data_IF_327034713373
#
_entry.id   IF_327034713373
#
_cell.length_a   1.000
_cell.length_b   1.000
_cell.length_c   1.000
_cell.angle_alpha   90.00
_cell.angle_beta   90.00
_cell.angle_gamma   90.00
#
_symmetry.space_group_name_H-M   'P 1'
#
loop_
_entity.id
_entity.type
_entity.pdbx_description
1 polymer ?
#
# COMPACT_ATOMS: atom_id res chain seq x y z
N UNK A 1 47.95 -23.88 9.68
CA UNK A 1 46.46 -23.93 9.25
C UNK A 1 45.93 -22.77 8.57
N UNK A 2 45.48 -22.99 7.19
CA UNK A 2 45.55 -21.54 6.58
C UNK A 2 43.74 -21.95 6.65
N UNK A 3 42.53 -20.98 7.45
CA UNK A 3 41.62 -20.67 7.05
C UNK A 3 40.99 -20.72 5.82
N UNK A 4 40.68 -21.54 5.42
CA UNK A 4 39.88 -21.09 3.83
C UNK A 4 38.85 -21.05 4.13
N UNK A 5 38.39 -19.06 3.83
CA UNK A 5 37.62 -18.39 3.77
C UNK A 5 36.24 -19.45 2.43
N UNK A 6 35.72 -20.36 3.03
CA UNK A 6 34.63 -20.16 2.25
C UNK A 6 33.83 -19.20 1.15
N UNK A 7 34.47 -18.85 0.41
CA UNK A 7 33.29 -17.81 -0.46
C UNK A 7 32.22 -18.72 -0.70
N UNK A 8 31.05 -18.63 -0.10
CA UNK A 8 29.93 -19.00 -0.85
C UNK A 8 29.72 -18.71 -1.98
N UNK A 9 30.06 -18.90 -3.22
CA UNK A 9 29.04 -18.63 -4.06
C UNK A 9 27.45 -18.69 -4.35
N UNK A 10 27.71 -16.96 -3.88
CA UNK A 10 25.86 -17.02 -3.73
C UNK A 10 25.21 -17.63 -5.41
N UNK A 11 24.44 -18.53 -4.81
CA UNK A 11 23.46 -18.83 -6.48
C UNK A 11 23.11 -17.74 -6.88
N UNK A 12 23.00 -17.09 -7.95
CA UNK A 12 22.50 -16.13 -8.44
C UNK A 12 22.32 -14.68 -7.91
N UNK A 13 23.02 -14.05 -7.98
CA UNK A 13 22.57 -12.32 -7.49
C UNK A 13 21.55 -11.47 -7.98
N UNK A 14 20.70 -12.62 -8.96
CA UNK A 14 19.81 -11.84 -9.43
C UNK A 14 18.43 -11.28 -8.87
N UNK A 15 18.75 -12.17 -7.67
CA UNK A 15 17.27 -11.59 -6.56
C UNK A 15 17.75 -11.13 -5.42
N UNK A 16 19.23 -10.51 -5.43
CA UNK A 16 19.25 -9.82 -4.17
C UNK A 16 18.69 -8.70 -3.91
N UNK A 17 18.47 -8.04 -2.32
CA UNK A 17 17.53 -7.18 -2.11
C UNK A 17 16.42 -7.43 -1.22
N UNK A 18 15.35 -6.34 -0.89
CA UNK A 18 14.17 -6.58 -0.96
C UNK A 18 13.11 -6.30 -1.86
N UNK A 19 12.39 -7.67 -2.53
CA UNK A 19 11.84 -7.67 -3.46
C UNK A 19 10.57 -7.53 -3.09
N UNK A 20 9.27 -7.36 -3.97
CA UNK A 20 7.66 -7.17 -3.79
C UNK A 20 7.27 -8.22 -4.24
N UNK A 21 6.91 -9.64 -3.50
CA UNK A 21 6.73 -10.61 -3.59
C UNK A 21 4.92 -10.37 -4.13
N UNK A 22 4.14 -9.75 -3.03
CA UNK A 22 2.64 -9.88 -2.90
C UNK A 22 2.33 -8.52 -3.05
N UNK A 23 1.36 -7.84 -3.49
CA UNK A 23 0.56 -6.59 -3.14
C UNK A 23 -1.16 -7.14 -3.00
N UNK A 24 -1.32 -6.53 -1.80
CA UNK A 24 -2.66 -6.91 -1.55
C UNK A 24 -3.33 -5.49 -1.10
N UNK A 25 -4.73 -5.66 -2.23
CA UNK A 25 -5.51 -4.39 -1.52
C UNK A 25 -7.52 -4.88 -1.44
N UNK A 26 -7.58 -4.18 -0.16
CA UNK A 26 -9.01 -4.39 0.02
C UNK A 26 -9.83 -2.67 -0.21
N UNK A 27 -10.98 -2.38 -0.54
CA UNK A 27 -11.64 -1.07 -0.65
C UNK A 27 -10.90 -0.12 -1.00
N UNK A 28 -10.08 -0.01 -1.97
CA UNK A 28 -9.27 0.38 -2.66
C UNK A 28 -9.75 1.27 -4.35
N UNK A 29 -9.59 2.47 -4.08
CA UNK A 29 -10.55 3.25 -5.66
C UNK A 29 -11.41 1.92 -6.24
N UNK A 30 -11.77 1.40 -7.40
CA UNK A 30 -12.55 0.65 -7.90
C UNK A 30 -12.18 -1.08 -7.50
N UNK A 31 -11.71 -1.61 -6.74
CA UNK A 31 -11.37 -2.99 -5.88
C UNK A 31 -11.94 -2.62 -4.66
N UNK A 32 -13.56 -3.55 -4.78
CA UNK A 32 -14.15 -3.23 -3.66
C UNK A 32 -14.61 -4.51 -3.54
N UNK A 33 -15.10 -4.82 -2.01
CA UNK A 33 -15.89 -6.06 -0.94
C UNK A 33 -15.27 -7.21 -1.19
N UNK A 34 -13.96 -7.25 -1.45
CA UNK A 34 -13.25 -8.41 -1.68
C UNK A 34 -11.50 -8.08 -1.26
N UNK A 35 -10.24 -9.28 -1.08
CA UNK A 35 -8.99 -9.25 -1.29
C UNK A 35 -8.85 -9.42 -2.57
N UNK A 36 -7.70 -8.43 -3.19
CA UNK A 36 -7.75 -8.87 -4.29
C UNK A 36 -6.16 -9.16 -4.60
N UNK A 37 -5.24 -9.81 -4.57
CA UNK A 37 -4.10 -10.18 -4.65
C UNK A 37 -3.49 -10.38 -6.07
N UNK A 38 -2.45 -9.54 -6.00
CA UNK A 38 -1.22 -9.30 -7.64
C UNK A 38 0.10 -10.26 -6.79
N UNK A 39 0.25 -11.36 -7.46
CA UNK A 39 1.68 -12.25 -7.11
C UNK A 39 2.78 -11.95 -7.76
N UNK A 40 3.89 -11.22 -7.56
CA UNK A 40 4.67 -10.62 -8.26
C UNK A 40 6.10 -11.73 -8.07
N UNK A 41 6.15 -12.32 -7.43
CA UNK A 41 7.60 -13.64 -7.42
C UNK A 41 8.75 -12.91 -6.88
N UNK A 42 8.53 -11.61 -6.80
CA UNK A 42 9.88 -10.79 -6.72
C UNK A 42 10.47 -10.63 -8.10
N UNK A 43 9.94 -10.14 -9.10
CA UNK A 43 10.46 -10.32 -10.85
C UNK A 43 9.68 -8.94 -11.00
N UNK A 44 9.95 -9.10 -12.27
CA UNK A 44 9.11 -7.90 -13.00
C UNK A 44 7.75 -8.19 -13.62
N UNK A 45 6.89 -7.05 -13.27
CA UNK A 45 5.64 -6.96 -13.83
C UNK A 45 5.06 -6.63 -14.46
N UNK A 46 4.18 -6.97 -15.58
CA UNK A 46 3.79 -6.25 -16.39
C UNK A 46 2.18 -5.89 -16.27
N UNK A 47 1.58 -4.95 -16.22
CA UNK A 47 -0.22 -4.78 -15.80
C UNK A 47 -0.42 -3.98 -17.04
N UNK A 48 -1.36 -4.86 -17.88
CA UNK A 48 -2.15 -4.53 -18.87
C UNK A 48 -3.94 -4.76 -18.64
N UNK A 49 -4.73 -4.20 -19.55
CA UNK A 49 -5.81 -4.00 -19.51
C UNK A 49 -6.64 -2.83 -19.73
N UNK A 50 -7.80 -2.87 -20.02
CA UNK A 50 -8.36 -1.71 -20.34
C UNK A 50 -8.46 -0.25 -20.01
N UNK A 51 -8.64 0.68 -20.43
CA UNK A 51 -8.70 2.12 -19.72
C UNK A 51 -9.83 1.86 -18.72
N UNK A 52 -9.47 2.64 -17.74
CA UNK A 52 -10.45 2.09 -16.20
C UNK A 52 -10.35 1.18 -15.37
N UNK A 53 -9.67 0.00 -15.98
CA UNK A 53 -9.42 -1.68 -15.40
C UNK A 53 -8.47 -1.42 -14.21
N UNK A 54 -8.38 -0.55 -13.44
CA UNK A 54 -8.05 -0.44 -12.29
C UNK A 54 -6.06 -0.56 -12.05
N UNK A 55 -5.80 -0.30 -13.17
CA UNK A 55 -3.61 -0.67 -13.43
C UNK A 55 -3.03 0.80 -12.47
N UNK A 56 -3.48 1.62 -12.77
CA UNK A 56 -3.09 2.80 -12.16
C UNK A 56 -3.40 3.25 -11.02
N UNK A 57 -4.66 2.33 -10.61
CA UNK A 57 -4.85 2.14 -9.21
C UNK A 57 -3.90 1.46 -8.15
N UNK A 58 -3.71 0.02 -8.55
CA UNK A 58 -2.57 -0.72 -8.18
C UNK A 58 -0.83 -0.34 -8.12
N UNK A 59 -0.70 0.70 -8.91
CA UNK A 59 0.35 1.31 -8.93
C UNK A 59 0.75 2.41 -7.79
N UNK A 60 -0.80 3.29 -7.91
CA UNK A 60 -0.96 4.29 -6.67
C UNK A 60 -0.95 4.01 -4.90
N UNK A 61 -1.66 2.65 -5.06
CA UNK A 61 -1.26 1.66 -4.11
C UNK A 61 0.00 1.53 -3.16
N UNK A 62 1.19 0.60 -4.30
CA UNK A 62 2.42 1.02 -3.60
C UNK A 62 3.06 1.91 -3.35
N UNK A 63 2.93 3.00 -4.57
CA UNK A 63 3.21 4.46 -3.96
C UNK A 63 2.51 4.62 -2.58
N UNK A 64 1.49 4.98 -2.45
CA UNK A 64 0.70 5.20 -1.34
C UNK A 64 1.49 4.74 -0.26
N UNK A 65 2.25 3.24 -0.53
CA UNK A 65 2.93 2.27 0.92
C UNK A 65 4.04 2.90 1.32
N UNK A 66 5.16 3.90 0.16
CA UNK A 66 6.41 3.61 0.02
C UNK A 66 6.76 5.51 0.47
N UNK A 67 5.75 6.26 0.21
CA UNK A 67 6.13 7.55 -0.03
C UNK A 67 5.01 8.32 0.86
N UNK A 68 5.57 9.66 1.40
CA UNK A 68 5.16 10.44 2.42
C UNK A 68 3.82 11.03 1.70
N UNK A 69 2.95 11.04 1.94
CA UNK A 69 1.43 11.47 1.35
C UNK A 69 1.40 13.39 0.97
N UNK A 70 2.24 13.85 1.34
CA UNK A 70 2.08 15.33 0.57
C UNK A 70 2.97 15.42 -0.25
N UNK A 71 4.21 14.28 -0.39
CA UNK A 71 4.65 14.61 -1.97
C UNK A 71 4.47 13.53 -3.04
N UNK A 72 3.17 12.51 -2.40
CA UNK A 72 2.47 12.09 -3.50
C UNK A 72 1.58 12.73 -4.33
N UNK A 73 1.43 12.22 -5.95
CA UNK A 73 0.73 12.88 -7.19
C UNK A 73 0.23 11.68 -7.63
N UNK A 74 -1.07 11.63 -7.31
CA UNK A 74 -1.91 10.31 -7.69
C UNK A 74 -1.95 10.37 -9.17
N UNK A 75 -1.92 9.36 -10.02
CA UNK A 75 -2.42 9.28 -11.29
C UNK A 75 -1.51 9.97 -12.45
N UNK A 76 -0.19 10.14 -12.11
CA UNK A 76 1.36 10.17 -12.66
C UNK A 76 1.17 9.91 -14.13
N UNK A 77 0.70 8.25 -14.28
CA UNK A 77 1.31 7.73 -15.28
C UNK A 77 0.13 7.56 -16.48
N UNK A 78 -1.13 8.26 -15.86
CA UNK A 78 -1.98 8.67 -16.98
C UNK A 78 -1.93 10.14 -17.47
N UNK A 79 -1.40 10.77 -17.31
CA UNK A 79 -1.05 12.44 -17.85
C UNK A 79 -2.74 13.19 -17.01
N UNK A 80 -2.98 12.99 -16.80
CA UNK A 80 -3.88 14.07 -16.03
C UNK A 80 -3.87 15.01 -15.03
N UNK A 81 -4.63 15.99 -15.17
CA UNK A 81 -4.22 17.23 -13.98
C UNK A 81 -3.93 16.65 -12.59
N UNK A 82 -3.65 17.20 -11.67
CA UNK A 82 -2.96 17.07 -10.26
C UNK A 82 -4.23 16.75 -9.21
N UNK A 83 -5.66 16.95 -10.32
CA UNK A 83 -6.36 17.43 -9.07
C UNK A 83 -7.71 16.33 -9.17
N UNK A 84 -7.82 15.26 -10.09
CA UNK A 84 -9.03 14.43 -10.26
C UNK A 84 -8.97 13.55 -8.90
N UNK A 85 -7.84 13.07 -8.42
CA UNK A 85 -7.62 12.15 -7.79
C UNK A 85 -7.39 12.03 -5.96
N UNK A 86 -7.76 11.97 -5.17
CA UNK A 86 -7.31 12.34 -3.34
C UNK A 86 -7.19 11.22 -3.08
N UNK A 87 -6.78 10.88 -1.55
CA UNK A 87 -6.49 9.34 -0.94
C UNK A 87 -8.03 9.23 -0.67
N UNK A 88 -9.06 10.34 -0.70
CA UNK A 88 -10.15 10.39 -0.32
C UNK A 88 -11.19 10.09 -1.38
N UNK A 89 -11.06 9.98 -2.46
CA UNK A 89 -10.92 9.78 -3.51
C UNK A 89 -11.17 7.62 -3.82
N UNK A 90 -9.67 7.63 -3.55
CA UNK A 90 -9.28 6.02 -3.27
C UNK A 90 -10.00 5.19 -2.06
N UNK A 91 -10.25 5.96 -0.93
CA UNK A 91 -10.77 4.91 0.10
C UNK A 91 -12.13 5.14 -0.09
N UNK A 92 -12.84 6.19 -0.75
CA UNK A 92 -14.66 5.86 -0.54
C UNK A 92 -14.92 5.60 -2.35
N UNK A 93 -13.74 4.83 -3.20
CA UNK A 93 -13.85 4.03 -4.92
C UNK A 93 -14.66 5.21 -5.25
N UNK A 94 -14.36 6.42 -5.72
CA UNK A 94 -15.15 7.31 -6.65
C UNK A 94 -15.15 6.91 -7.91
N UNK A 95 -15.84 6.48 -8.68
CA UNK A 95 -15.91 5.51 -10.02
C UNK A 95 -16.58 6.60 -11.16
N UNK A 96 -17.72 7.19 -10.89
CA UNK A 96 -18.52 8.40 -11.88
C UNK A 96 -18.86 9.48 -11.19
N UNK A 97 -19.31 10.58 -12.28
CA UNK A 97 -19.59 11.95 -11.47
C UNK A 97 -21.32 12.03 -12.01
N UNK A 98 -22.33 11.96 -11.13
CA UNK A 98 -23.39 12.50 -11.40
C UNK A 98 -23.66 13.86 -11.64
N UNK A 99 -24.43 14.36 -12.64
CA UNK A 99 -24.80 15.61 -12.48
C UNK A 99 -26.33 15.81 -12.03
N UNK A 100 -25.94 16.57 -11.05
CA UNK A 100 -27.57 16.66 -10.54
C UNK A 100 -28.37 17.51 -11.14
N UNK A 101 -29.40 17.62 -11.81
CA UNK A 101 -30.60 17.82 -12.39
C UNK A 101 -31.21 19.31 -12.12
N UNK A 102 -31.17 19.45 -10.56
CA UNK A 102 -31.41 20.42 -10.12
C UNK A 102 -30.59 21.95 -9.63
N UNK A 103 -29.45 21.09 -9.39
CA UNK A 103 -28.27 22.54 -8.77
C UNK A 103 -26.96 22.58 -9.79
N UNK A 104 -27.27 21.24 -11.14
CA UNK A 104 -26.10 22.09 -12.02
C UNK A 104 -24.54 21.21 -11.69
N UNK A 105 -24.89 20.94 -10.30
CA UNK A 105 -23.47 20.48 -9.67
C UNK A 105 -23.17 18.97 -10.27
N UNK A 106 -21.70 18.75 -10.38
CA UNK A 106 -21.62 17.01 -10.35
C UNK A 106 -20.93 16.85 -9.01
N UNK A 107 -21.41 16.04 -8.22
CA UNK A 107 -20.88 14.90 -6.90
C UNK A 107 -20.64 13.54 -7.96
N UNK A 108 -19.43 13.44 -6.97
CA UNK A 108 -18.77 12.14 -7.29
C UNK A 108 -19.89 11.00 -6.58
N UNK A 109 -19.65 9.82 -7.17
CA UNK A 109 -20.60 8.71 -6.73
C UNK A 109 -19.96 7.42 -5.96
N UNK A 110 -19.95 7.37 -4.54
CA UNK A 110 -18.58 6.22 -4.34
C UNK A 110 -19.42 5.28 -4.22
N UNK A 111 -18.42 4.29 -4.22
CA UNK A 111 -18.47 3.08 -3.38
C UNK A 111 -18.97 2.44 -2.36
N UNK A 112 -18.28 3.21 -1.76
CA UNK A 112 -18.03 2.76 -0.02
C UNK A 112 -18.66 4.10 0.49
N UNK A 113 -19.28 3.88 1.90
CA UNK A 113 -19.67 5.02 2.99
C UNK A 113 -18.31 5.28 3.81
N UNK A 114 -19.03 5.81 5.02
CA UNK A 114 -18.23 6.13 6.18
C UNK A 114 -17.72 5.05 7.02
N UNK A 115 -18.32 3.75 7.32
CA UNK A 115 -18.64 2.69 7.73
C UNK A 115 -17.56 1.72 7.21
N UNK A 116 -16.85 1.76 6.04
CA UNK A 116 -16.02 1.32 5.54
C UNK A 116 -14.24 1.39 5.79
N UNK A 117 -13.39 0.32 5.36
CA UNK A 117 -12.18 0.72 5.73
C UNK A 117 -11.20 -0.10 4.54
N UNK A 118 -10.37 0.90 4.34
CA UNK A 118 -9.71 0.24 2.82
C UNK A 118 -7.76 -0.23 3.56
N UNK A 119 -7.63 -1.24 2.60
CA UNK A 119 -6.44 -1.86 3.48
C UNK A 119 -5.50 -2.11 2.26
N UNK A 120 -4.35 -1.67 2.51
CA UNK A 120 -3.06 -2.09 1.31
C UNK A 120 -2.10 -2.73 2.28
N UNK A 121 -1.49 -3.48 1.59
CA UNK A 121 -0.48 -4.37 2.23
C UNK A 121 0.53 -4.95 1.00
N UNK A 122 1.82 -4.95 1.54
CA UNK A 122 2.84 -5.16 0.43
C UNK A 122 3.88 -5.97 1.12
N UNK A 123 4.29 -7.48 1.02
CA UNK A 123 5.06 -8.22 1.31
C UNK A 123 6.24 -7.93 0.59
N UNK A 124 7.10 -8.05 1.14
CA UNK A 124 8.67 -7.82 0.25
C UNK A 124 10.05 -8.70 0.92
N UNK A 125 10.01 -10.05 0.37
CA UNK A 125 10.90 -10.83 0.54
C UNK A 125 12.43 -10.54 -0.10
N UNK A 126 13.60 -10.88 0.52
CA UNK A 126 14.89 -10.69 0.52
C UNK A 126 15.21 -12.15 0.28
N UNK A 127 15.78 -12.69 -0.71
CA UNK A 127 16.17 -14.39 -0.74
C UNK A 127 17.21 -14.60 -0.18
N UNK A 128 18.43 -13.88 -0.51
CA UNK A 128 19.63 -13.73 -0.12
C UNK A 128 19.90 -13.73 1.85
N UNK A 129 18.83 -13.47 2.06
CA UNK A 129 19.07 -13.36 3.85
C UNK A 129 17.56 -13.94 4.90
N UNK A 130 17.10 -14.97 3.69
CA UNK A 130 15.40 -14.99 4.26
C UNK A 130 14.55 -14.33 5.03
N UNK A 131 14.61 -13.17 4.43
CA UNK A 131 14.29 -12.20 5.23
C UNK A 131 13.13 -11.76 4.92
N UNK A 132 11.76 -11.87 5.70
CA UNK A 132 10.38 -11.50 5.01
C UNK A 132 9.88 -9.95 5.74
N UNK A 133 9.27 -8.93 4.88
CA UNK A 133 9.29 -7.70 5.60
C UNK A 133 7.50 -7.77 4.83
N UNK A 134 6.27 -7.02 5.69
CA UNK A 134 5.14 -6.80 5.45
C UNK A 134 5.26 -5.45 6.02
N UNK A 135 4.94 -4.58 4.82
CA UNK A 135 4.38 -3.06 5.02
C UNK A 135 2.80 -2.98 4.85
N UNK A 136 2.23 -2.20 5.82
CA UNK A 136 0.59 -1.94 5.13
C UNK A 136 0.04 -0.59 5.78
N UNK A 137 -1.42 0.18 4.63
CA UNK A 137 -1.73 0.98 5.68
C UNK A 137 -3.29 0.89 5.52
N UNK A 138 -4.06 1.58 6.83
CA UNK A 138 -5.27 0.76 7.06
C UNK A 138 -5.28 2.37 7.09
N UNK A 139 -7.00 2.81 6.11
CA UNK A 139 -8.01 3.66 6.43
C UNK A 139 -9.17 3.88 6.55
N UNK A 140 -9.51 4.34 7.23
CA UNK A 140 -10.73 4.75 7.34
C UNK A 140 -11.56 6.00 7.47
N UNK A 141 -13.12 6.40 7.42
CA UNK A 141 -13.54 7.77 8.07
C UNK A 141 -14.24 7.74 9.42
N UNK A 142 -13.80 9.06 9.79
CA UNK A 142 -13.94 9.63 10.64
C UNK A 142 -15.36 10.54 10.79
N UNK A 143 -15.34 11.47 10.05
CA UNK A 143 -16.15 12.40 9.97
C UNK A 143 -16.59 11.75 8.13
N UNK A 144 -17.90 12.07 7.28
CA UNK A 144 -18.27 12.13 6.54
C UNK A 144 -18.05 12.91 5.41
N UNK A 145 -17.54 13.82 6.31
CA UNK A 145 -17.10 15.23 5.10
C UNK A 145 -15.06 15.42 5.55
N UNK A 146 -14.96 14.96 6.38
CA UNK A 146 -13.37 14.57 6.71
C UNK A 146 -12.35 14.28 5.70
N UNK A 147 -10.78 14.17 5.83
CA UNK A 147 -10.00 13.37 5.38
C UNK A 147 -10.40 12.24 6.28
N UNK A 148 -9.73 10.82 5.32
CA UNK A 148 -9.45 9.53 5.74
C UNK A 148 -8.47 9.29 7.17
N UNK A 149 -8.70 9.30 8.01
CA UNK A 149 -7.74 8.50 9.04
C UNK A 149 -6.92 7.37 8.80
N UNK A 150 -5.20 7.24 8.67
CA UNK A 150 -5.02 6.03 8.89
C UNK A 150 -4.03 5.65 9.65
N UNK A 151 -3.52 4.55 9.94
CA UNK A 151 -2.66 4.19 10.74
C UNK A 151 -1.58 3.26 9.79
N UNK A 152 -0.55 3.02 10.35
CA UNK A 152 0.56 2.28 9.35
C UNK A 152 1.04 0.88 10.13
N UNK A 153 1.09 -0.38 9.56
CA UNK A 153 1.98 -1.24 10.00
C UNK A 153 2.94 -1.69 9.10
N UNK A 154 4.03 -2.28 9.73
CA UNK A 154 5.20 -2.49 9.97
C UNK A 154 5.43 -3.83 10.58
N UNK A 155 5.95 -5.05 9.61
CA UNK A 155 6.60 -6.21 10.46
C UNK A 155 7.76 -7.19 9.64
N UNK A 156 8.03 -8.03 10.70
CA UNK A 156 9.46 -9.20 10.02
C UNK A 156 8.89 -9.91 9.61
N UNK A 157 7.64 -10.37 9.15
CA UNK A 157 6.64 -11.69 8.99
C UNK A 157 5.76 -11.19 7.82
N UNK A 158 5.35 -12.39 7.11
CA UNK A 158 4.34 -12.29 5.89
C UNK A 158 3.02 -12.00 6.82
N UNK A 159 2.12 -11.21 6.51
CA UNK A 159 0.75 -11.30 6.89
C UNK A 159 0.06 -10.91 5.75
N UNK A 160 -1.83 -11.36 5.57
CA UNK A 160 -2.26 -11.64 4.97
C UNK A 160 -3.39 -10.29 4.91
N UNK A 161 -4.34 -9.53 4.65
CA UNK A 161 -5.51 -9.17 4.55
C UNK A 161 -6.63 -9.65 5.23
N UNK A 162 -6.34 -11.11 4.43
CA UNK A 162 -7.59 -11.76 4.72
C UNK A 162 -7.32 -12.81 5.99
N UNK A 163 -6.19 -12.78 6.77
CA UNK A 163 -5.77 -13.38 7.94
C UNK A 163 -6.04 -12.19 9.55
N UNK A 164 -5.26 -11.38 9.20
CA UNK A 164 -4.78 -10.36 9.69
C UNK A 164 -5.39 -8.96 9.98
N UNK A 165 -6.20 -8.72 8.54
CA UNK A 165 -6.85 -7.33 8.33
C UNK A 165 -8.62 -7.85 8.66
N UNK A 166 -8.79 -8.52 8.57
CA UNK A 166 -10.24 -9.13 8.97
C UNK A 166 -10.76 -9.70 10.02
N UNK A 167 -12.09 -9.80 10.36
CA UNK A 167 -13.09 -10.35 11.05
C UNK A 167 -12.66 -9.77 12.56
N UNK A 168 -12.37 -8.79 12.60
CA UNK A 168 -11.95 -7.60 13.97
C UNK A 168 -13.21 -6.75 14.55
N UNK A 169 -14.45 -7.48 14.02
CA UNK A 169 -15.34 -6.57 14.23
C UNK A 169 -15.96 -5.25 13.51
N UNK A 170 -16.48 -4.20 13.91
CA UNK A 170 -16.46 -2.32 13.58
C UNK A 170 -15.39 -1.87 14.02
N UNK A 171 -14.85 -1.79 15.00
CA UNK A 171 -13.86 -1.28 15.55
C UNK A 171 -12.99 -0.98 15.09
N UNK A 172 -11.58 -0.01 14.79
CA UNK A 172 -10.48 0.17 14.20
C UNK A 172 -9.89 -0.20 15.47
N UNK A 173 -10.09 -0.01 16.61
CA UNK A 173 -9.46 0.55 17.97
C UNK A 173 -9.22 -1.53 18.06
N UNK A 174 -9.81 -2.64 17.63
CA UNK A 174 -9.96 -3.72 17.79
C UNK A 174 -9.30 -4.52 16.77
N UNK A 175 -8.94 -3.70 15.99
CA UNK A 175 -7.36 -3.92 15.08
C UNK A 175 -6.41 -3.95 15.42
N UNK A 176 -6.21 -2.67 15.58
CA UNK A 176 -4.99 -2.08 16.64
C UNK A 176 -4.53 -3.16 17.56
N UNK A 177 -5.61 -3.58 18.49
CA UNK A 177 -5.58 -4.79 19.63
C UNK A 177 -4.61 -5.96 19.53
N UNK A 178 -5.84 -6.25 18.12
CA UNK A 178 -5.09 -7.66 17.57
C UNK A 178 -3.42 -7.58 17.03
N UNK A 179 -3.47 -6.40 16.08
CA UNK A 179 -2.09 -6.65 15.61
C UNK A 179 -1.11 -6.53 16.36
N UNK A 180 -1.03 -5.37 17.10
CA UNK A 180 -0.17 -5.68 18.56
C UNK A 180 -0.05 -6.64 19.37
N UNK A 181 -1.32 -7.14 20.02
CA UNK A 181 -1.07 -8.75 20.08
C UNK A 181 -0.29 -9.32 19.62
N UNK A 182 -0.72 -9.64 18.26
CA UNK A 182 0.61 -10.40 17.38
C UNK A 182 1.81 -9.80 16.88
N UNK A 183 2.45 -9.08 18.02
CA UNK A 183 4.22 -8.24 17.78
C UNK A 183 4.50 -7.51 16.44
N UNK A 184 2.90 -6.94 15.81
CA UNK A 184 3.11 -6.10 14.40
C UNK A 184 3.36 -4.70 15.22
N UNK A 185 4.47 -3.89 14.67
CA UNK A 185 4.62 -2.53 15.04
C UNK A 185 3.53 -1.68 14.38
N UNK A 186 2.72 -0.72 14.81
CA UNK A 186 1.89 0.23 14.57
C UNK A 186 2.65 1.80 14.44
N UNK A 187 2.34 2.51 13.30
CA UNK A 187 2.84 4.06 13.97
C UNK A 187 1.29 4.73 12.94
N UNK A 188 2.03 6.08 13.54
CA UNK A 188 0.60 6.82 13.35
C UNK A 188 0.47 8.29 12.57
N UNK A 189 2.14 7.81 12.21
CA UNK A 189 2.66 8.66 11.16
C UNK A 189 3.45 8.19 10.25
N UNK A 190 3.90 8.84 9.01
CA UNK A 190 4.73 8.26 8.22
C UNK A 190 6.00 8.46 8.36
N UNK A 191 6.68 9.99 9.01
CA UNK A 191 7.60 9.58 9.37
C UNK A 191 8.82 8.49 10.10
N UNK A 192 7.89 8.15 11.14
CA UNK A 192 8.43 6.89 11.96
C UNK A 192 8.05 5.22 11.33
N UNK A 193 7.66 5.19 10.57
CA UNK A 193 6.96 4.04 9.83
C UNK A 193 8.32 4.07 8.49
N UNK A 194 8.44 5.17 7.98
CA UNK A 194 9.39 5.63 6.72
C UNK A 194 10.61 5.14 7.24
N UNK A 195 11.13 5.70 8.09
CA UNK A 195 12.60 5.33 9.30
C UNK A 195 12.85 3.76 9.41
N UNK A 196 11.46 3.37 9.85
CA UNK A 196 11.56 1.70 10.14
C UNK A 196 11.78 0.78 8.85
N UNK A 197 11.09 0.96 8.16
CA UNK A 197 11.36 0.23 6.44
C UNK A 197 12.66 0.42 6.12
N UNK A 198 13.04 1.79 5.85
CA UNK A 198 13.89 2.01 4.96
C UNK A 198 15.35 1.23 5.69
N UNK A 199 15.74 1.33 7.61
CA UNK A 199 16.95 0.72 7.97
C UNK A 199 16.67 -0.95 7.59
N UNK A 200 15.78 -1.18 7.18
CA UNK A 200 15.47 -2.50 7.15
C UNK A 200 15.84 -3.41 5.80
N UNK A 201 15.38 -2.26 4.92
CA UNK A 201 15.68 -2.19 3.42
C UNK A 201 17.21 -1.79 3.26
N UNK A 202 17.98 -1.14 3.94
CA UNK A 202 19.09 -1.00 3.78
C UNK A 202 19.16 0.70 2.64
N UNK A 203 18.28 1.44 2.77
CA UNK A 203 18.16 2.64 2.24
C UNK A 203 18.60 3.71 3.13
N UNK A 204 19.88 3.93 2.70
CA UNK A 204 20.22 5.12 3.88
C UNK A 204 20.03 6.64 3.19
N UNK A 205 19.69 6.52 1.82
CA UNK A 205 18.94 7.74 1.29
C UNK A 205 17.47 8.54 1.07
N UNK A 206 17.12 9.08 2.04
CA UNK A 206 15.84 9.63 1.55
C UNK A 206 14.92 9.59 0.33
N UNK A 207 16.03 10.49 -0.59
CA UNK A 207 15.73 10.73 -1.97
C UNK A 207 15.66 9.25 -2.92
N UNK A 208 15.97 8.18 -2.46
CA UNK A 208 16.17 6.51 -3.36
C UNK A 208 14.41 6.47 -3.05
N UNK A 209 13.90 7.21 -2.29
CA UNK A 209 11.97 7.20 -2.26
C UNK A 209 11.24 7.50 -3.22
N UNK A 210 12.49 8.66 -3.63
CA UNK A 210 11.52 9.88 -4.69
C UNK A 210 11.69 9.29 -5.97
N UNK A 211 12.51 8.47 -6.02
CA UNK A 211 12.53 7.34 -7.45
C UNK A 211 11.12 7.08 -7.49
N UNK A 212 10.35 6.42 -7.14
CA UNK A 212 9.04 6.04 -7.12
C UNK A 212 8.10 7.12 -7.31
N UNK A 213 8.10 8.44 -7.29
CA UNK A 213 7.56 9.81 -7.65
C UNK A 213 7.61 10.01 -9.20
N UNK A 214 8.99 9.37 -9.83
CA UNK A 214 9.44 10.12 -11.37
C UNK A 214 9.11 9.34 -12.24
N UNK A 215 8.16 7.88 -12.27
CA UNK A 215 7.33 7.26 -13.33
C UNK A 215 6.09 8.19 -13.43
#
# INVERSE_FOLDING_TARGET
MSETLELEFIGDDQLAGFRLQRLEVFNWGTFDDRVWTLHLDGKNALLTGDIGSGKSTLVDAVTTLLVPAQRIAYNKAAGAEARERTLRSYVQGYYKSERNEISGSAKPVALRDHNSYSVILAVFHNAGYSKTVTLAQVFWMKDAQGQPARFYVACEQDLSIAADFARFGTEIGNLRKRLRGAGVTLFDSFPPYGAWFRRRFGIDNEQALDLFHQT
#
